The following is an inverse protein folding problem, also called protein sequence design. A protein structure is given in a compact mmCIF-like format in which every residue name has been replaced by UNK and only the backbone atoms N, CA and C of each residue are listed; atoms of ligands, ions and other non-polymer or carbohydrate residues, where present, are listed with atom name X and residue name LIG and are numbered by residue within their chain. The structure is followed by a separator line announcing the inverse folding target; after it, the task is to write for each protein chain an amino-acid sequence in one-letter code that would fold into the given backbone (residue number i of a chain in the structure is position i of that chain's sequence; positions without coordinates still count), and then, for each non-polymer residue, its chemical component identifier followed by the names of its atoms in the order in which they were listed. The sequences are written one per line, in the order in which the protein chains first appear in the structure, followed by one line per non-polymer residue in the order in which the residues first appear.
data_IF_757255291058
#
_entry.id   IF_757255291058
#
_cell.length_a   1.000
_cell.length_b   1.000
_cell.length_c   1.000
_cell.angle_alpha   90.00
_cell.angle_beta   90.00
_cell.angle_gamma   90.00
#
_symmetry.space_group_name_H-M   'P 1'
#
loop_
_entity.id
_entity.type
_entity.pdbx_description
1 polymer ?
#
# COMPACT_ATOMS: atom_id res chain seq x y z
N UNK A 1 -25.49 -11.31 4.84
CA UNK A 1 -23.94 -11.14 4.64
C UNK A 1 -23.75 -9.45 4.33
N UNK A 2 -24.39 -9.14 3.87
CA UNK A 2 -24.21 -7.74 2.95
C UNK A 2 -24.02 -6.89 4.04
N UNK A 3 -25.60 -6.68 4.95
CA UNK A 3 -25.51 -6.33 6.24
C UNK A 3 -24.63 -6.24 7.65
N UNK A 4 -24.09 -7.02 7.39
CA UNK A 4 -22.43 -7.28 8.40
C UNK A 4 -21.57 -6.37 7.65
N UNK A 5 -20.78 -6.08 7.18
CA UNK A 5 -20.21 -5.34 6.12
C UNK A 5 -19.67 -3.95 6.53
N UNK A 6 -21.18 -3.77 6.62
CA UNK A 6 -21.46 -1.91 6.93
C UNK A 6 -21.69 -2.05 8.65
N UNK A 7 -22.04 -3.00 8.76
CA UNK A 7 -22.56 -3.10 10.48
C UNK A 7 -21.50 -3.31 11.36
N UNK A 8 -20.41 -3.57 11.06
CA UNK A 8 -19.76 -4.53 11.98
C UNK A 8 -17.57 -3.55 11.25
N UNK A 9 -18.06 -2.34 10.76
CA UNK A 9 -16.58 -1.38 10.49
C UNK A 9 -15.84 -2.79 9.60
N UNK A 10 -15.87 -3.99 8.93
CA UNK A 10 -15.45 -4.82 8.45
C UNK A 10 -15.16 -4.63 6.81
N UNK A 11 -15.83 -3.42 6.54
CA UNK A 11 -15.26 -2.94 4.64
C UNK A 11 -14.02 -2.84 4.45
N UNK A 12 -13.47 -3.80 3.83
CA UNK A 12 -12.26 -3.24 3.54
C UNK A 12 -12.20 -2.44 1.92
N UNK A 13 -13.13 -2.04 1.27
CA UNK A 13 -13.49 -1.56 -0.04
C UNK A 13 -12.93 -2.21 -1.10
N UNK A 14 -12.90 -3.52 -1.08
CA UNK A 14 -12.96 -4.39 -2.19
C UNK A 14 -13.42 -4.43 -3.32
N UNK A 15 -14.79 -2.94 -3.20
CA UNK A 15 -15.78 -2.23 -4.12
C UNK A 15 -16.63 -3.31 -5.05
N UNK A 16 -16.49 -4.48 -4.61
CA UNK A 16 -16.97 -5.91 -5.26
C UNK A 16 -18.72 -5.74 -5.18
N UNK A 17 -19.13 -5.05 -3.98
CA UNK A 17 -20.21 -4.71 -4.08
C UNK A 17 -20.87 -3.72 -4.99
N UNK A 18 -19.81 -2.91 -5.76
CA UNK A 18 -20.37 -1.76 -6.74
C UNK A 18 -20.07 -2.34 -8.17
N UNK A 19 -19.84 -2.96 -7.97
CA UNK A 19 -19.34 -3.89 -9.40
C UNK A 19 -20.92 -4.84 -9.72
N UNK A 20 -21.09 -5.32 -8.41
CA UNK A 20 -22.21 -6.61 -8.84
C UNK A 20 -24.12 -5.74 -8.54
N UNK A 21 -23.67 -4.96 -8.22
CA UNK A 21 -24.72 -3.87 -7.96
C UNK A 21 -25.00 -3.48 -9.05
N UNK A 22 -26.70 -3.45 -9.41
CA UNK A 22 -27.32 -2.83 -11.13
C UNK A 22 -27.20 -1.54 -11.17
N UNK A 23 -27.55 -0.53 -9.98
CA UNK A 23 -27.35 0.71 -10.08
C UNK A 23 -25.84 1.50 -9.24
N UNK A 24 -25.31 0.27 -9.45
CA UNK A 24 -23.76 0.66 -9.73
C UNK A 24 -23.10 1.77 -7.98
N UNK A 25 -23.79 1.29 -7.10
CA UNK A 25 -23.87 2.13 -5.81
C UNK A 25 -22.36 1.91 -4.89
N UNK A 26 -21.79 2.73 -5.09
CA UNK A 26 -20.28 2.81 -4.37
C UNK A 26 -20.78 3.11 -3.12
N UNK A 27 -20.74 2.05 -2.07
CA UNK A 27 -20.71 1.77 -1.00
C UNK A 27 -19.03 1.95 0.12
N UNK A 28 -18.59 1.51 0.03
CA UNK A 28 -16.98 2.12 0.25
C UNK A 28 -17.33 3.83 -0.04
N UNK A 29 -17.35 4.21 -0.93
CA UNK A 29 -17.05 5.78 -1.03
C UNK A 29 -18.18 6.07 -0.46
N UNK A 30 -19.18 5.77 -0.45
CA UNK A 30 -20.66 6.16 0.63
C UNK A 30 -20.29 6.39 2.36
N UNK A 31 -19.58 5.02 2.84
CA UNK A 31 -18.98 4.95 4.11
C UNK A 31 -17.85 5.73 4.58
N UNK A 32 -16.83 5.59 3.34
CA UNK A 32 -15.98 6.93 3.77
C UNK A 32 -16.45 8.29 4.11
N UNK A 33 -17.56 8.78 3.17
CA UNK A 33 -18.18 10.48 3.37
C UNK A 33 -18.46 10.39 4.81
N UNK A 34 -19.46 9.16 4.95
CA UNK A 34 -20.48 9.18 6.12
C UNK A 34 -19.25 8.53 7.29
N UNK A 35 -18.07 8.19 7.39
CA UNK A 35 -17.29 8.46 8.66
C UNK A 35 -16.62 9.74 8.42
N UNK A 36 -15.95 10.45 7.74
CA UNK A 36 -15.75 11.74 7.70
C UNK A 36 -16.62 12.76 8.32
N UNK A 37 -18.24 13.14 8.08
CA UNK A 37 -19.09 13.87 8.55
C UNK A 37 -19.28 13.07 10.23
N UNK A 38 -19.74 11.64 10.56
CA UNK A 38 -19.30 11.36 11.71
C UNK A 38 -18.57 11.77 12.63
N UNK A 39 -17.47 11.78 11.96
CA UNK A 39 -16.23 12.17 13.09
C UNK A 39 -15.81 13.59 13.33
N UNK A 40 -16.82 14.51 12.36
CA UNK A 40 -16.84 15.80 12.91
C UNK A 40 -17.42 15.81 14.50
N UNK A 41 -18.32 15.35 14.61
CA UNK A 41 -19.19 15.48 16.36
C UNK A 41 -18.77 14.41 17.33
N UNK A 42 -18.00 13.36 16.53
CA UNK A 42 -17.52 12.12 17.25
C UNK A 42 -16.51 11.60 17.30
N UNK A 43 -15.32 11.55 18.64
CA UNK A 43 -14.35 11.43 18.69
C UNK A 43 -13.55 10.03 17.76
N UNK A 44 -12.59 9.90 16.99
CA UNK A 44 -12.18 9.19 16.31
C UNK A 44 -11.09 7.59 17.40
N UNK A 45 -11.78 6.75 17.02
CA UNK A 45 -10.54 5.29 17.23
C UNK A 45 -9.60 5.57 17.55
N UNK A 46 -8.55 5.15 18.50
CA UNK A 46 -7.18 5.46 18.38
C UNK A 46 -6.97 4.22 17.01
N UNK A 47 -7.03 3.39 17.11
CA UNK A 47 -7.45 2.17 16.00
C UNK A 47 -7.44 2.90 14.51
N UNK A 48 -8.16 3.82 14.49
CA UNK A 48 -8.54 4.52 13.11
C UNK A 48 -7.17 5.34 12.47
N UNK A 49 -6.77 5.95 13.68
CA UNK A 49 -5.46 6.75 13.14
C UNK A 49 -4.21 6.01 13.01
N UNK A 50 -3.83 4.44 13.19
CA UNK A 50 -2.97 4.12 13.23
C UNK A 50 -3.28 3.14 11.91
N UNK A 51 -4.56 2.51 11.90
CA UNK A 51 -4.48 2.03 10.38
C UNK A 51 -4.26 3.24 9.37
N UNK A 52 -4.93 4.60 9.59
CA UNK A 52 -4.46 5.47 8.13
C UNK A 52 -3.08 5.74 8.06
N UNK A 53 -2.56 5.62 9.27
CA UNK A 53 -0.84 6.06 9.08
C UNK A 53 -0.28 4.89 8.96
N UNK A 54 -0.60 3.31 8.00
CA UNK A 54 0.29 2.48 8.33
C UNK A 54 1.13 2.68 7.12
N UNK A 55 1.11 3.45 5.84
CA UNK A 55 1.63 3.62 4.66
C UNK A 55 2.77 4.56 5.56
N UNK A 56 2.79 5.64 6.56
CA UNK A 56 3.85 6.34 7.06
C UNK A 56 4.53 5.58 7.70
N UNK A 57 4.45 4.77 8.83
CA UNK A 57 5.41 4.13 9.75
C UNK A 57 5.62 2.79 9.45
N UNK A 58 5.39 2.15 8.60
CA UNK A 58 5.90 0.37 8.06
C UNK A 58 7.57 1.15 6.87
N UNK A 59 7.42 2.15 6.13
CA UNK A 59 8.87 2.06 6.23
C UNK A 59 10.07 2.45 7.22
N UNK A 60 9.52 3.02 8.20
CA UNK A 60 10.03 3.60 9.43
C UNK A 60 10.67 1.98 10.24
N UNK A 61 9.58 1.06 10.44
CA UNK A 61 9.79 0.17 10.83
C UNK A 61 10.42 -1.26 10.26
N UNK A 62 10.60 -0.44 8.87
CA UNK A 62 11.11 -2.13 7.71
C UNK A 62 12.49 -1.44 7.92
N UNK A 63 13.14 -0.38 8.78
CA UNK A 63 14.54 -0.52 8.74
C UNK A 63 15.11 -1.00 9.75
N UNK A 64 14.38 -2.27 10.41
CA UNK A 64 15.17 -2.78 11.34
C UNK A 64 13.93 -3.71 12.13
N UNK A 65 13.54 -4.95 10.98
CA UNK A 65 12.29 -5.26 11.23
C UNK A 65 12.26 -6.63 12.25
N UNK A 66 13.32 -7.00 12.62
CA UNK A 66 14.11 -8.15 13.26
C UNK A 66 13.54 -7.96 14.90
N UNK A 67 14.35 -5.87 15.10
CA UNK A 67 13.57 -5.58 16.19
C UNK A 67 12.11 -5.07 16.82
N UNK A 68 11.13 -4.58 15.57
CA UNK A 68 10.25 -4.31 15.66
C UNK A 68 9.48 -5.60 15.86
N UNK A 69 9.69 -6.96 15.00
CA UNK A 69 8.88 -7.84 15.02
C UNK A 69 9.09 -8.60 16.48
N UNK A 70 9.88 -8.39 16.83
CA UNK A 70 10.36 -8.89 18.85
C UNK A 70 9.89 -8.09 19.62
N UNK A 71 9.14 -7.00 19.43
CA UNK A 71 8.50 -6.10 20.34
C UNK A 71 7.05 -6.23 19.84
N UNK A 72 6.88 -6.96 19.20
CA UNK A 72 5.27 -6.90 18.37
C UNK A 72 4.77 -8.26 18.62
N UNK A 73 5.82 -8.96 18.94
CA UNK A 73 5.60 -10.49 19.56
C UNK A 73 5.18 -10.41 21.05
N UNK A 74 5.44 -9.77 21.80
CA UNK A 74 5.63 -9.58 23.15
C UNK A 74 4.18 -9.33 23.36
N UNK A 75 4.11 -10.60 24.85
CA UNK A 75 2.57 -11.10 25.17
C UNK A 75 2.29 -9.84 25.59
N UNK A 76 3.17 -9.06 26.43
CA UNK A 76 2.49 -7.85 27.02
C UNK A 76 1.66 -6.97 26.14
N UNK A 77 2.95 -6.67 25.10
CA UNK A 77 2.20 -5.77 23.88
C UNK A 77 1.27 -6.13 23.18
N UNK A 78 1.07 -7.72 22.43
CA UNK A 78 -0.18 -7.81 22.20
C UNK A 78 -1.27 -7.79 23.06
N UNK A 79 -1.20 -7.96 24.55
CA UNK A 79 -2.65 -8.09 25.39
C UNK A 79 -2.67 -6.62 25.33
N UNK A 80 -1.34 -5.26 25.80
CA UNK A 80 -1.90 -4.04 25.73
C UNK A 80 -2.70 -3.24 24.39
N UNK A 81 -2.30 -3.88 23.33
CA UNK A 81 -2.84 -3.39 22.04
C UNK A 81 -4.15 -4.18 21.62
N UNK A 82 -4.38 -5.15 22.18
CA UNK A 82 -5.96 -5.97 22.24
C UNK A 82 -6.79 -4.74 22.93
N UNK A 83 -6.53 -4.73 24.12
CA UNK A 83 -7.11 -3.75 25.48
C UNK A 83 -7.71 -2.44 25.29
N UNK A 84 -6.56 -1.91 24.71
CA UNK A 84 -6.20 -0.58 24.30
C UNK A 84 -6.68 0.20 23.25
N UNK A 85 -6.30 -0.63 22.11
CA UNK A 85 -6.55 -0.23 20.57
C UNK A 85 -7.43 -0.83 20.17
N UNK A 86 -7.65 -2.08 20.27
CA UNK A 86 -8.60 -3.03 19.96
C UNK A 86 -7.94 -3.80 18.69
N UNK A 87 -6.64 -3.56 18.62
CA UNK A 87 -5.81 -4.79 17.66
C UNK A 87 -5.30 -6.00 17.90
N UNK A 88 -6.25 -6.88 17.50
CA UNK A 88 -5.75 -8.46 17.67
C UNK A 88 -4.76 -8.53 16.40
N UNK A 89 -3.95 -9.59 16.31
CA UNK A 89 -2.65 -9.72 15.61
C UNK A 89 -1.92 -8.84 14.75
N UNK A 90 -1.15 -7.97 15.35
CA UNK A 90 -0.54 -7.31 14.32
C UNK A 90 0.39 -8.02 13.71
N UNK A 91 0.39 -7.83 12.01
CA UNK A 91 0.93 -8.50 10.99
C UNK A 91 2.48 -7.89 11.49
N UNK A 92 3.33 -9.23 11.08
CA UNK A 92 4.79 -9.18 11.10
C UNK A 92 5.51 -8.49 9.87
N UNK A 93 6.63 -7.25 10.12
CA UNK A 93 7.55 -7.15 8.81
C UNK A 93 8.22 -8.51 7.88
N UNK A 94 8.40 -8.38 7.56
CA UNK A 94 8.94 -9.11 6.31
C UNK A 94 10.73 -9.22 6.93
N UNK A 95 10.69 -10.49 6.83
CA UNK A 95 11.91 -10.74 6.78
C UNK A 95 13.00 -11.70 5.96
N UNK A 96 14.07 -11.74 5.19
CA UNK A 96 14.52 -10.16 5.03
C UNK A 96 13.85 -8.82 4.51
N UNK A 97 14.12 -8.01 4.48
CA UNK A 97 13.53 -6.63 4.02
C UNK A 97 13.04 -6.97 2.28
N UNK A 98 12.08 -6.21 1.85
CA UNK A 98 12.53 -5.98 0.36
C UNK A 98 13.53 -5.75 -0.23
N UNK A 99 14.44 -4.94 -0.05
CA UNK A 99 15.70 -4.16 -0.27
C UNK A 99 16.52 -5.61 -0.44
N UNK A 100 16.88 -6.21 0.60
CA UNK A 100 17.71 -7.38 0.92
C UNK A 100 17.70 -8.54 -0.28
N UNK A 101 16.05 -8.75 -0.26
CA UNK A 101 15.75 -9.56 -1.29
C UNK A 101 15.93 -9.21 -2.94
N UNK A 102 16.00 -8.19 -3.00
CA UNK A 102 16.11 -7.29 -4.57
C UNK A 102 17.90 -7.36 -4.70
N UNK A 103 18.84 -7.80 -4.06
CA UNK A 103 20.00 -7.52 -3.68
C UNK A 103 20.66 -8.65 -4.98
N UNK A 104 21.25 -8.03 -6.12
CA UNK A 104 21.30 -8.56 -7.57
C UNK A 104 20.71 -8.75 -8.13
N UNK A 105 19.19 -8.20 -8.41
CA UNK A 105 18.44 -7.73 -9.20
C UNK A 105 18.61 -6.14 -10.03
N UNK A 106 19.30 -6.41 -10.94
CA UNK A 106 19.91 -5.03 -11.44
C UNK A 106 18.74 -3.85 -11.78
N UNK A 107 17.82 -4.73 -12.39
CA UNK A 107 17.12 -3.65 -13.02
C UNK A 107 15.79 -3.70 -12.06
N UNK A 108 15.41 -4.14 -10.92
CA UNK A 108 14.45 -3.65 -9.77
C UNK A 108 15.44 -3.05 -8.95
N UNK A 109 16.30 -2.37 -9.12
CA UNK A 109 17.14 -1.28 -8.06
C UNK A 109 17.48 -0.22 -9.17
N UNK A 110 17.01 0.00 -10.23
CA UNK A 110 17.00 1.62 -11.61
C UNK A 110 16.64 2.55 -10.92
N UNK A 111 17.55 3.20 -11.42
CA UNK A 111 16.90 4.85 -10.51
C UNK A 111 16.45 5.40 -11.69
N UNK A 112 15.09 6.21 -11.58
CA UNK A 112 14.38 7.06 -11.99
C UNK A 112 15.39 7.71 -13.87
N UNK A 113 16.62 8.21 -13.30
CA UNK A 113 17.69 8.98 -14.21
C UNK A 113 18.30 7.83 -14.42
N UNK A 114 18.37 6.41 -14.10
CA UNK A 114 18.74 5.36 -15.18
C UNK A 114 17.97 4.97 -16.21
N UNK A 115 16.38 4.71 -15.65
CA UNK A 115 15.42 4.64 -16.16
C UNK A 115 15.08 5.34 -17.48
N UNK A 116 15.27 6.49 -17.43
CA UNK A 116 15.14 7.71 -18.30
C UNK A 116 16.51 7.83 -19.48
N UNK A 117 17.89 7.14 -19.05
CA UNK A 117 18.56 7.21 -20.08
C UNK A 117 18.68 5.41 -20.93
N UNK A 118 17.53 5.12 -20.84
CA UNK A 118 17.41 3.86 -21.65
C UNK A 118 16.70 4.05 -23.42
N UNK A 119 17.67 3.34 -23.95
CA UNK A 119 17.03 2.93 -25.06
C UNK A 119 15.27 2.92 -25.23
N UNK A 120 14.86 3.18 -26.63
CA UNK A 120 13.19 3.15 -26.80
C UNK A 120 13.35 1.46 -27.07
N UNK A 121 14.04 0.62 -27.35
CA UNK A 121 14.09 -0.87 -27.24
C UNK A 121 14.08 -1.86 -25.81
N UNK A 122 14.98 -0.84 -25.00
CA UNK A 122 14.73 -1.05 -23.87
C UNK A 122 14.08 -0.63 -23.06
N UNK A 123 13.11 0.55 -23.35
CA UNK A 123 12.26 0.64 -22.37
C UNK A 123 10.95 0.08 -22.70
N UNK A 124 11.10 -0.34 -24.15
CA UNK A 124 9.53 -1.48 -24.29
C UNK A 124 9.16 -2.69 -23.29
N UNK A 125 10.88 -3.36 -22.85
CA UNK A 125 10.66 -4.43 -22.13
C UNK A 125 10.49 -3.99 -20.64
N UNK A 126 10.31 -2.65 -20.31
CA UNK A 126 10.69 -2.23 -18.49
C UNK A 126 8.96 -2.60 -18.44
N UNK A 127 8.84 -3.65 -17.26
CA UNK A 127 7.85 -3.14 -15.98
C UNK A 127 7.86 -2.68 -15.37
N UNK A 128 7.01 -1.23 -14.96
CA UNK A 128 7.02 -1.04 -13.23
C UNK A 128 6.65 -1.47 -12.12
N UNK A 129 7.36 -1.78 -11.52
CA UNK A 129 6.63 -2.60 -10.04
C UNK A 129 5.92 -1.20 -9.02
N UNK A 130 4.71 -1.13 -9.29
CA UNK A 130 4.41 -0.08 -8.11
C UNK A 130 4.30 -0.60 -6.74
N UNK A 131 5.02 -0.06 -5.90
CA UNK A 131 4.89 -0.59 -4.30
C UNK A 131 3.51 -0.33 -3.57
N UNK A 132 3.04 -1.69 -3.17
CA UNK A 132 1.75 -1.67 -1.98
C UNK A 132 2.59 -1.78 -0.68
N UNK A 133 2.38 -1.34 0.97
CA UNK A 133 2.70 -0.74 1.70
C UNK A 133 2.69 -2.84 2.49
N UNK A 134 1.68 -3.52 2.02
CA UNK A 134 1.52 -4.53 2.56
C UNK A 134 2.72 -5.76 1.60
N UNK A 135 2.72 -5.65 0.53
CA UNK A 135 3.32 -6.30 0.20
C UNK A 135 4.85 -6.08 -0.13
N UNK A 136 5.01 -4.84 0.16
CA UNK A 136 6.87 -4.37 0.41
C UNK A 136 6.73 -4.77 1.58
N UNK A 137 6.23 -4.63 2.93
CA UNK A 137 6.66 -4.42 4.11
C UNK A 137 6.28 -5.57 4.84
N UNK A 138 5.27 -6.04 4.62
CA UNK A 138 4.65 -7.63 5.50
C UNK A 138 4.56 -8.89 4.79
N UNK A 139 4.79 -8.56 3.27
CA UNK A 139 5.29 -9.82 2.53
C UNK A 139 5.91 -9.61 1.03
N UNK A 140 7.01 -9.40 1.50
CA UNK A 140 8.01 -8.88 0.23
C UNK A 140 8.37 -10.16 -0.36
N UNK A 141 8.31 -11.46 -0.06
CA UNK A 141 8.42 -12.05 -0.76
C UNK A 141 7.74 -12.07 -2.49
N UNK A 142 6.39 -11.68 -1.93
CA UNK A 142 5.74 -11.67 -3.60
C UNK A 142 6.33 -10.99 -4.44
N UNK A 143 6.89 -9.56 -4.44
CA UNK A 143 7.04 -8.45 -4.92
C UNK A 143 8.80 -9.36 -5.56
N UNK A 144 9.38 -9.92 -4.50
CA UNK A 144 10.76 -10.47 -5.25
C UNK A 144 10.75 -11.74 -6.20
N UNK A 145 9.65 -12.50 -6.00
CA UNK A 145 8.77 -13.46 -6.99
C UNK A 145 8.55 -12.87 -8.21
N UNK A 146 7.54 -12.18 -8.10
CA UNK A 146 7.49 -11.29 -9.05
C UNK A 146 8.56 -10.98 -10.18
N UNK A 147 9.74 -10.10 -9.38
CA UNK A 147 10.48 -9.74 -10.30
C UNK A 147 11.41 -11.17 -10.84
N UNK A 148 11.54 -11.79 -9.80
CA UNK A 148 12.09 -13.23 -10.76
C UNK A 148 11.33 -13.82 -11.97
N UNK A 149 10.40 -13.76 -11.93
CA UNK A 149 9.12 -14.27 -12.80
C UNK A 149 9.39 -13.12 -14.36
N UNK A 150 9.55 -12.31 -13.79
CA UNK A 150 9.60 -10.86 -15.06
C UNK A 150 10.69 -11.10 -15.41
N UNK A 151 11.75 -11.32 -15.26
CA UNK A 151 12.93 -11.23 -15.73
C UNK A 151 13.59 -12.73 -16.46
N UNK A 152 12.80 -14.00 -15.75
CA UNK A 152 13.00 -14.98 -16.43
C UNK A 152 12.24 -14.96 -17.53
N UNK A 153 10.85 -14.16 -17.74
CA UNK A 153 10.36 -14.09 -19.25
C UNK A 153 10.84 -13.01 -20.16
N UNK A 154 11.90 -12.77 -19.82
CA UNK A 154 12.66 -11.35 -20.35
C UNK A 154 11.98 -10.09 -20.69
N UNK A 155 11.54 -9.26 -19.43
CA UNK A 155 11.34 -8.30 -19.42
C UNK A 155 12.15 -7.70 -18.01
N UNK A 156 12.36 -6.05 -17.81
CA UNK A 156 13.38 -5.38 -17.18
C UNK A 156 12.21 -5.22 -15.84
N UNK A 157 11.88 -5.71 -15.06
CA UNK A 157 11.05 -4.87 -14.04
C UNK A 157 12.07 -3.87 -13.27
N UNK A 158 11.20 -2.93 -12.37
CA UNK A 158 11.89 -1.73 -11.90
C UNK A 158 11.08 -1.67 -11.36
N UNK A 159 11.59 -1.72 -9.69
CA UNK A 159 10.90 -1.17 -8.40
C UNK A 159 10.38 -0.22 -8.02
N UNK A 160 9.76 0.90 -8.05
CA UNK A 160 9.63 2.13 -8.01
C UNK A 160 9.91 2.87 -6.82
N UNK A 161 10.27 3.89 -6.24
CA UNK A 161 10.24 4.18 -5.28
C UNK A 161 8.97 4.45 -4.44
N UNK A 162 8.90 3.82 -3.32
CA UNK A 162 7.66 4.12 -2.33
C UNK A 162 6.87 4.87 -2.11
N UNK A 163 5.89 5.15 -2.87
CA UNK A 163 4.41 6.02 -2.55
C UNK A 163 3.10 5.95 -2.07
N UNK A 164 3.14 6.60 -1.04
CA UNK A 164 1.70 6.19 -0.03
C UNK A 164 0.63 6.59 -1.36
N UNK A 165 -0.17 5.19 -1.29
CA UNK A 165 -1.49 5.80 -2.39
C UNK A 165 -2.59 5.69 -1.44
N UNK A 166 -2.80 5.78 0.18
CA UNK A 166 -3.71 6.61 0.99
C UNK A 166 -5.31 5.73 1.10
N UNK A 167 -4.91 4.31 0.66
CA UNK A 167 -6.33 3.51 0.50
C UNK A 167 -6.88 3.22 2.10
N UNK A 168 -5.57 3.09 3.44
CA UNK A 168 -5.92 2.69 4.24
C UNK A 168 -6.03 4.67 4.89
N UNK A 169 -6.21 5.81 4.92
CA UNK A 169 -6.87 6.56 4.67
C UNK A 169 -8.20 7.39 4.33
N UNK A 170 -8.81 6.75 3.23
CA UNK A 170 -9.98 6.64 2.14
C UNK A 170 -10.65 5.38 3.12
N UNK A 171 -10.50 4.51 3.58
CA UNK A 171 -11.40 3.44 4.15
C UNK A 171 -11.66 3.75 5.63
N UNK A 172 -10.70 4.56 6.55
CA UNK A 172 -11.45 5.57 7.38
C UNK A 172 -11.88 6.59 7.63
N UNK A 173 -11.85 7.18 6.03
CA UNK A 173 -12.68 8.37 6.16
C UNK A 173 -11.89 9.64 6.54
N UNK A 174 -10.33 9.60 6.41
CA UNK A 174 -9.96 10.68 6.08
C UNK A 174 -9.31 11.37 4.77
N UNK A 175 -10.36 12.05 4.40
CA UNK A 175 -10.59 12.27 3.13
C UNK A 175 -10.00 13.26 2.20
N UNK A 176 -9.43 14.23 3.26
CA UNK A 176 -8.96 15.36 3.07
C UNK A 176 -7.13 14.99 3.13
N UNK A 177 -7.08 14.25 4.30
CA UNK A 177 -5.58 13.93 4.05
C UNK A 177 -5.34 13.11 2.55
N UNK A 178 -6.00 11.77 2.17
CA UNK A 178 -6.49 11.23 1.57
C UNK A 178 -5.95 11.71 -0.04
N UNK A 179 -6.75 13.00 -0.53
CA UNK A 179 -6.85 13.39 -1.30
C UNK A 179 -5.24 14.35 -1.96
N UNK A 180 -4.59 14.53 -0.55
CA UNK A 180 -3.66 15.38 -0.63
C UNK A 180 -2.35 13.72 -0.76
N UNK A 181 -2.59 12.81 -0.41
CA UNK A 181 -2.01 11.59 -0.75
C UNK A 181 -1.75 10.77 -1.92
N UNK A 182 -3.02 10.58 -2.36
CA UNK A 182 -3.40 10.39 -3.98
C UNK A 182 -2.50 11.69 -4.82
N UNK A 183 -3.00 12.88 -4.58
CA UNK A 183 -2.26 13.87 -6.12
C UNK A 183 -1.10 14.05 -5.56
N UNK A 184 -0.08 13.57 -4.93
CA UNK A 184 1.55 13.73 -4.70
C UNK A 184 1.66 12.24 -5.24
N UNK A 185 1.23 10.74 -5.46
CA UNK A 185 1.31 9.60 -5.82
C UNK A 185 1.09 9.96 -7.69
N UNK A 186 -0.77 10.19 -8.07
CA UNK A 186 -0.79 10.67 -8.89
C UNK A 186 0.53 11.15 -9.70
N UNK A 187 1.07 12.48 -9.25
CA UNK A 187 2.10 13.51 -9.81
C UNK A 187 3.46 12.81 -9.86
N UNK A 188 3.45 11.63 -8.99
CA UNK A 188 4.41 10.88 -9.13
C UNK A 188 4.53 10.19 -10.00
N UNK A 189 3.24 9.68 -10.40
CA UNK A 189 3.25 8.36 -11.29
C UNK A 189 3.18 9.13 -12.67
N UNK A 190 2.90 10.02 -12.92
CA UNK A 190 2.92 10.80 -14.38
C UNK A 190 3.69 11.39 -14.99
N UNK A 191 4.64 11.25 -13.81
CA UNK A 191 6.70 11.61 -14.07
C UNK A 191 7.12 10.27 -15.09
N UNK A 192 6.65 9.26 -13.70
CA UNK A 192 7.73 8.39 -14.83
C UNK A 192 6.87 7.21 -15.39
N UNK A 193 5.50 7.69 -15.83
CA UNK A 193 4.88 7.43 -16.48
C UNK A 193 5.37 8.19 -18.55
N UNK A 194 5.58 9.77 -18.18
CA UNK A 194 6.51 10.58 -19.42
C UNK A 194 7.95 10.34 -19.63
N UNK A 195 8.68 9.80 -18.29
CA UNK A 195 10.29 9.02 -18.39
C UNK A 195 10.03 8.04 -19.81
N UNK A 196 8.80 7.11 -19.86
CA UNK A 196 8.83 5.91 -20.26
C UNK A 196 8.16 6.37 -21.68
N UNK A 197 7.79 7.45 -22.58
CA UNK A 197 6.78 7.78 -23.46
C UNK A 197 5.82 6.82 -23.39
N UNK A 198 5.20 6.48 -22.32
CA UNK A 198 4.10 5.57 -21.68
C UNK A 198 2.88 6.32 -22.44
N UNK A 199 2.79 7.69 -23.05
CA UNK A 199 1.82 8.31 -23.20
C UNK A 199 1.34 8.37 -24.56
N UNK A 200 1.12 7.32 -25.23
CA UNK A 200 0.66 7.11 -26.60
C UNK A 200 -0.54 5.92 -26.34
N UNK A 201 -1.21 6.07 -26.15
CA UNK A 201 -2.63 4.63 -26.37
C UNK A 201 -3.98 5.73 -26.09
#
# INVERSE_FOLDING_TARGET
QRQMCIRDSGCLACKACSTQCPIKIDVPEFRSRFLQLYHTRYLRPMRDHLVATVESYAPLMARAPKTFNFFINQPLVRKLSEKHIGMVDLPLLSVPSLQRRLVGHRSANMTLEQLEALSPEQKAKVVLVVQDPFTSYYDAQVVADFVRLAEKIGYQPVVLPFSPNGKAQHIKGFLTRFAKTAQKTSDFLNRVAQLLSLIHI
#
